data_IF_385517604077
#
_entry.id   IF_385517604077
#
_cell.length_a   1.000
_cell.length_b   1.000
_cell.length_c   1.000
_cell.angle_alpha   90.00
_cell.angle_beta   90.00
_cell.angle_gamma   90.00
#
_symmetry.space_group_name_H-M   'P 1'
#
loop_
_entity.id
_entity.type
_entity.pdbx_description
1 polymer ?
#
# COMPACT_ATOMS: atom_id res chain seq x y z
N UNK A 1 -42.15 -3.73 23.68
CA UNK A 1 -40.99 -2.31 24.06
C UNK A 1 -39.83 -2.06 23.52
N UNK A 2 -39.71 -1.65 22.53
CA UNK A 2 -38.42 -1.15 21.96
C UNK A 2 -37.42 -1.53 21.48
N UNK A 3 -37.64 -2.38 20.31
CA UNK A 3 -36.55 -2.74 19.55
C UNK A 3 -36.00 -1.16 18.95
N UNK A 4 -34.34 -1.09 19.28
CA UNK A 4 -33.55 -0.30 18.68
C UNK A 4 -33.04 -0.80 17.17
N UNK A 5 -33.93 -0.10 15.97
CA UNK A 5 -33.33 -0.34 15.11
C UNK A 5 -32.21 0.68 15.12
N UNK A 6 -30.89 0.27 14.99
CA UNK A 6 -29.72 0.53 14.92
C UNK A 6 -29.67 0.96 13.56
N UNK A 7 -29.51 2.66 13.23
CA UNK A 7 -29.06 3.32 12.32
C UNK A 7 -28.10 2.95 11.68
N UNK A 8 -27.82 2.09 11.18
CA UNK A 8 -26.66 1.36 10.13
C UNK A 8 -26.18 3.04 8.96
N UNK A 9 -25.33 3.40 9.13
CA UNK A 9 -25.12 4.28 8.12
C UNK A 9 -25.59 3.75 6.59
N UNK A 10 -26.18 4.35 5.93
CA UNK A 10 -26.24 3.47 4.60
C UNK A 10 -24.93 3.66 3.93
N UNK A 11 -23.95 3.14 3.64
CA UNK A 11 -22.95 2.97 2.98
C UNK A 11 -21.81 1.60 3.22
N UNK A 12 -20.76 1.19 2.33
CA UNK A 12 -19.96 0.30 2.34
C UNK A 12 -18.97 0.90 3.57
N UNK A 13 -18.36 -0.37 4.25
CA UNK A 13 -17.21 -0.18 5.12
C UNK A 13 -16.29 -1.02 5.02
N UNK A 14 -15.51 -1.47 5.63
CA UNK A 14 -14.45 -2.29 5.79
C UNK A 14 -14.50 -2.97 7.53
N UNK A 15 -15.01 -4.02 7.49
CA UNK A 15 -14.40 -4.63 9.00
C UNK A 15 -12.99 -5.14 8.69
N UNK A 16 -12.26 -4.91 9.61
CA UNK A 16 -10.98 -5.36 9.60
C UNK A 16 -10.07 -5.35 10.70
N UNK A 17 -9.00 -6.69 10.33
CA UNK A 17 -8.08 -7.00 11.19
C UNK A 17 -6.83 -6.42 10.82
N UNK A 18 -6.06 -6.05 11.91
CA UNK A 18 -4.30 -6.02 11.26
C UNK A 18 -3.48 -7.07 12.11
N UNK A 19 -2.25 -6.81 11.69
CA UNK A 19 -0.84 -7.26 12.36
C UNK A 19 0.02 -6.82 11.64
N UNK A 20 1.06 -6.67 12.67
CA UNK A 20 2.70 -6.88 11.72
C UNK A 20 3.81 -7.15 12.84
N UNK A 21 4.80 -8.00 12.04
CA UNK A 21 5.75 -8.38 12.75
C UNK A 21 7.13 -8.20 12.78
N UNK A 22 8.14 -8.18 12.89
CA UNK A 22 9.28 -7.48 12.79
C UNK A 22 9.90 -9.04 12.16
N UNK A 23 9.33 -10.30 12.28
CA UNK A 23 10.06 -11.49 11.93
C UNK A 23 11.18 -12.16 12.76
N UNK A 24 11.94 -12.76 12.53
CA UNK A 24 13.21 -13.25 13.17
C UNK A 24 14.74 -13.09 12.10
N UNK A 25 14.59 -12.72 11.20
CA UNK A 25 15.58 -12.18 10.60
C UNK A 25 15.87 -10.35 10.35
N UNK A 26 15.52 -9.35 10.49
CA UNK A 26 15.28 -8.63 10.57
C UNK A 26 15.69 -7.75 12.47
N UNK A 27 16.26 -6.88 12.28
CA UNK A 27 16.46 -6.28 13.43
C UNK A 27 15.46 -5.12 13.83
N UNK A 28 14.60 -4.41 12.49
CA UNK A 28 13.46 -3.48 13.23
C UNK A 28 12.72 -4.19 12.05
N UNK A 29 11.66 -3.36 12.17
CA UNK A 29 10.16 -3.52 11.25
C UNK A 29 9.88 -2.18 10.59
N UNK A 30 10.20 -2.34 9.61
CA UNK A 30 10.21 -0.89 8.56
C UNK A 30 8.76 -1.41 8.02
N UNK A 31 7.38 -1.98 8.00
CA UNK A 31 6.34 -1.94 7.32
C UNK A 31 5.33 -1.26 8.38
N UNK A 32 4.92 -0.09 7.32
CA UNK A 32 3.78 0.54 8.14
C UNK A 32 2.29 0.24 7.23
N UNK A 33 1.38 0.50 8.26
CA UNK A 33 0.20 0.45 7.75
C UNK A 33 -1.07 1.29 8.10
N UNK A 34 -2.02 1.53 8.06
CA UNK A 34 -3.37 2.54 8.22
C UNK A 34 -4.66 1.24 8.15
N UNK A 35 -5.47 1.56 8.51
CA UNK A 35 -6.57 0.87 9.40
C UNK A 35 -7.81 1.63 9.40
N UNK A 36 -8.61 2.13 8.33
CA UNK A 36 -9.97 2.98 8.59
C UNK A 36 -11.37 1.92 8.07
N UNK A 37 -12.59 2.44 8.70
CA UNK A 37 -13.51 1.90 8.07
C UNK A 37 -13.96 1.69 6.40
N UNK A 38 -13.02 3.12 6.26
CA UNK A 38 -13.38 3.77 4.86
C UNK A 38 -11.78 3.32 4.15
N UNK A 39 -10.42 3.62 4.37
CA UNK A 39 -9.20 3.36 3.65
C UNK A 39 -8.27 2.62 4.97
N UNK A 40 -7.93 1.52 3.83
CA UNK A 40 -6.54 0.72 4.28
C UNK A 40 -5.32 1.06 3.83
N UNK A 41 -4.11 0.33 4.01
CA UNK A 41 -3.26 0.35 3.86
C UNK A 41 -2.07 0.10 4.29
N UNK A 42 -1.05 0.07 3.71
CA UNK A 42 0.11 -0.84 4.10
C UNK A 42 1.62 -0.07 2.81
N UNK A 43 2.56 -0.38 3.74
CA UNK A 43 3.77 0.32 2.98
C UNK A 43 4.74 -0.92 3.73
N UNK A 44 5.48 -1.24 2.70
CA UNK A 44 7.21 -1.69 3.31
C UNK A 44 7.96 -1.11 2.58
N UNK A 45 8.62 -0.36 4.01
CA UNK A 45 9.57 0.15 3.99
C UNK A 45 11.09 0.04 3.56
N UNK A 46 11.81 0.46 2.64
CA UNK A 46 13.57 -0.06 2.10
C UNK A 46 14.43 1.29 2.06
N UNK A 47 15.84 0.81 2.72
CA UNK A 47 16.48 1.96 2.99
C UNK A 47 17.60 0.95 3.58
N UNK A 48 18.95 2.14 3.97
CA UNK A 48 19.55 1.62 4.51
C UNK A 48 19.49 2.20 6.23
N UNK A 49 19.88 1.81 7.53
CA UNK A 49 19.34 1.84 8.86
C UNK A 49 18.30 2.03 9.23
N UNK A 50 17.53 2.97 10.04
CA UNK A 50 16.34 3.16 9.59
C UNK A 50 15.26 3.91 9.38
N UNK A 51 15.76 4.64 7.68
CA UNK A 51 15.08 5.22 6.94
C UNK A 51 14.18 4.47 6.21
N UNK A 52 13.95 3.29 6.11
CA UNK A 52 12.64 2.79 5.22
C UNK A 52 11.28 3.17 6.31
N UNK A 53 11.92 2.67 7.42
CA UNK A 53 10.78 3.01 8.91
C UNK A 53 10.47 4.40 8.80
N UNK A 54 10.88 5.79 8.45
CA UNK A 54 10.56 7.04 8.25
C UNK A 54 10.14 6.79 6.78
N UNK A 55 10.49 6.31 5.87
CA UNK A 55 9.09 6.47 4.50
C UNK A 55 8.20 5.84 4.22
N UNK A 56 8.04 4.38 4.71
CA UNK A 56 6.85 3.88 5.50
C UNK A 56 5.69 4.46 5.71
N UNK A 57 5.91 5.34 7.14
CA UNK A 57 5.44 5.62 8.43
C UNK A 57 4.77 7.41 7.56
N UNK A 58 5.63 7.59 6.97
CA UNK A 58 5.06 8.99 6.02
C UNK A 58 3.95 8.99 4.90
N UNK A 59 4.49 7.70 4.24
CA UNK A 59 3.53 6.89 3.39
C UNK A 59 1.89 7.07 3.73
N UNK A 60 2.19 5.99 5.08
CA UNK A 60 0.94 5.76 5.98
C UNK A 60 0.12 7.03 6.04
N UNK A 61 1.07 7.99 6.72
CA UNK A 61 0.34 9.25 7.92
C UNK A 61 -0.51 10.05 6.67
N UNK A 62 0.39 9.95 5.81
CA UNK A 62 -0.35 11.22 4.27
C UNK A 62 -1.84 10.39 3.77
N UNK A 63 -1.80 9.45 3.29
CA UNK A 63 -2.99 8.69 2.95
C UNK A 63 -3.89 8.78 3.87
N UNK A 64 -3.53 8.32 5.19
CA UNK A 64 -4.76 8.46 6.54
C UNK A 64 -5.36 9.67 6.27
N UNK A 65 -5.07 10.49 5.75
CA UNK A 65 -5.59 12.20 6.28
C UNK A 65 -6.65 12.30 4.66
N UNK A 66 -6.51 11.64 3.76
CA UNK A 66 -7.33 10.99 2.67
C UNK A 66 -8.93 9.89 3.05
N UNK A 67 -8.67 9.47 4.22
CA UNK A 67 -9.86 8.35 4.57
C UNK A 67 -11.18 9.02 4.39
N UNK A 68 -11.24 9.83 4.44
CA UNK A 68 -12.68 10.71 4.57
C UNK A 68 -13.26 11.64 3.12
N UNK A 69 -12.46 11.53 2.59
CA UNK A 69 -12.39 11.91 1.32
C UNK A 69 -13.65 11.69 0.53
N UNK A 70 -13.91 10.27 -0.12
CA UNK A 70 -14.29 9.54 -1.01
C UNK A 70 -14.07 9.84 -1.93
N UNK A 71 -13.32 10.42 -2.58
CA UNK A 71 -12.80 11.02 -3.69
C UNK A 71 -11.26 10.20 -4.47
N UNK A 72 -11.20 9.33 -5.51
CA UNK A 72 -10.22 8.94 -5.95
C UNK A 72 -9.34 10.26 -6.17
N UNK A 73 -9.55 11.23 -6.73
CA UNK A 73 -8.90 11.88 -7.07
C UNK A 73 -7.87 12.21 -5.89
N UNK A 74 -8.68 12.48 -4.69
CA UNK A 74 -8.23 12.79 -3.36
C UNK A 74 -7.19 11.91 -2.89
N UNK A 75 -7.63 10.75 -2.82
CA UNK A 75 -6.42 9.47 -2.56
C UNK A 75 -5.53 9.51 -3.54
N UNK A 76 -5.45 9.92 -4.51
CA UNK A 76 -4.60 9.78 -5.70
C UNK A 76 -3.47 10.62 -5.46
N UNK A 77 -3.71 12.01 -5.36
CA UNK A 77 -3.26 13.27 -4.90
C UNK A 77 -2.01 12.81 -3.23
N UNK A 78 -2.33 12.14 -2.83
CA UNK A 78 -2.56 11.81 -1.20
C UNK A 78 -1.57 10.94 -1.33
N UNK A 79 -1.52 9.78 -2.61
CA UNK A 79 -0.26 9.30 -2.78
C UNK A 79 1.14 10.05 -3.51
N UNK A 80 0.39 11.08 -4.43
CA UNK A 80 1.75 11.76 -4.61
C UNK A 80 2.07 12.80 -3.77
N UNK A 81 1.56 12.87 -2.67
CA UNK A 81 2.27 14.18 -1.39
C UNK A 81 2.96 13.22 -0.97
N UNK A 82 2.73 11.96 -0.49
CA UNK A 82 3.38 11.43 0.37
C UNK A 82 4.63 11.04 -0.24
N UNK A 83 5.25 10.81 -2.01
CA UNK A 83 6.19 10.46 -2.72
C UNK A 83 6.94 12.45 -2.45
N UNK A 84 6.17 13.00 -2.94
CA UNK A 84 7.30 14.40 -2.60
C UNK A 84 7.91 14.71 -1.36
N UNK A 85 7.01 14.50 -0.32
CA UNK A 85 7.29 14.61 1.39
C UNK A 85 8.55 13.54 1.43
N UNK A 86 7.80 12.54 1.17
CA UNK A 86 9.67 10.71 1.37
C UNK A 86 10.76 11.63 0.60
N UNK A 87 10.72 12.42 -0.65
CA UNK A 87 11.80 12.81 -1.58
C UNK A 87 12.33 14.02 -0.68
N UNK A 88 11.39 15.15 -0.24
CA UNK A 88 12.01 16.31 0.75
C UNK A 88 12.67 15.64 1.67
N UNK A 89 12.28 14.91 2.36
CA UNK A 89 12.80 14.12 4.10
C UNK A 89 14.35 13.48 3.33
N UNK A 90 14.03 12.74 2.62
CA UNK A 90 15.63 12.23 2.20
C UNK A 90 16.70 13.10 1.80
N UNK A 91 15.94 14.50 1.13
CA UNK A 91 16.96 15.67 0.54
C UNK A 91 17.62 16.33 1.89
N UNK A 92 16.79 16.32 3.20
CA UNK A 92 17.00 17.49 4.18
C UNK A 92 18.23 16.15 5.42
N UNK A 93 17.91 15.22 5.14
CA UNK A 93 18.51 14.17 6.03
C UNK A 93 19.81 13.52 5.41
N UNK A 94 21.08 13.41 5.47
CA UNK A 94 21.89 12.51 4.92
C UNK A 94 22.12 11.05 5.46
N UNK A 95 21.44 10.52 6.31
CA UNK A 95 21.28 9.65 6.87
C UNK A 95 19.99 8.85 6.08
N UNK A 96 18.93 9.82 5.57
CA UNK A 96 17.87 9.43 5.41
C UNK A 96 17.50 9.09 3.81
N UNK A 97 18.51 9.04 2.99
CA UNK A 97 19.20 9.28 1.39
C UNK A 97 19.09 7.90 0.80
N UNK A 98 17.79 8.22 -0.19
CA UNK A 98 17.77 6.90 -1.02
C UNK A 98 16.61 5.87 -0.14
N UNK A 99 15.88 6.65 1.14
CA UNK A 99 15.11 6.13 1.72
C UNK A 99 13.78 5.97 0.55
N UNK A 100 13.01 5.16 0.55
CA UNK A 100 12.05 4.44 -0.05
C UNK A 100 10.80 3.77 0.59
N UNK A 101 9.77 3.31 -0.04
CA UNK A 101 8.81 2.30 0.34
C UNK A 101 7.57 2.05 -0.67
N UNK A 102 7.31 0.59 -0.38
CA UNK A 102 6.09 0.43 -1.51
C UNK A 102 4.75 0.94 -0.51
N UNK A 103 3.87 1.13 -1.57
CA UNK A 103 2.38 1.54 -1.00
C UNK A 103 1.50 1.03 -1.64
N UNK A 104 0.52 0.17 -0.82
CA UNK A 104 -0.85 -0.60 -1.75
C UNK A 104 -1.86 0.42 -0.97
N UNK A 105 -3.07 0.92 -1.08
CA UNK A 105 -4.17 1.34 -0.68
C UNK A 105 -5.33 0.88 -1.03
N UNK A 106 -6.65 0.92 -0.20
CA UNK A 106 -7.77 0.23 -0.72
C UNK A 106 -8.82 1.26 -0.13
N UNK A 107 -9.31 2.09 -1.00
CA UNK A 107 -10.17 3.22 -0.15
C UNK A 107 -11.84 3.19 -0.70
N UNK A 108 -12.58 3.33 0.04
CA UNK A 108 -14.22 3.76 -0.32
C UNK A 108 -14.24 4.94 -0.83
N UNK A 109 -14.56 4.95 -2.05
CA UNK A 109 -14.43 6.04 -3.05
C UNK A 109 -15.99 6.20 -3.18
N UNK A 110 -16.62 7.45 -4.02
CA UNK A 110 -17.67 7.39 -4.43
C UNK A 110 -17.94 7.65 -5.96
N UNK A 111 -18.31 7.25 -7.12
CA UNK A 111 -17.83 7.70 -8.35
C UNK A 111 -19.21 7.39 -9.15
N UNK A 112 -19.55 8.68 -9.68
CA UNK A 112 -20.78 8.88 -10.14
C UNK A 112 -22.72 8.65 -9.49
N UNK A 113 -22.30 8.60 -8.43
CA UNK A 113 -23.59 8.57 -7.11
C UNK A 113 -23.34 6.51 -6.44
N UNK A 114 -22.18 6.06 -7.37
CA UNK A 114 -22.42 4.47 -6.68
C UNK A 114 -21.06 4.47 -5.72
N UNK A 115 -20.97 4.10 -5.08
CA UNK A 115 -19.55 3.31 -3.70
C UNK A 115 -19.22 2.39 -4.46
N UNK A 116 -17.74 2.44 -4.63
CA UNK A 116 -16.81 1.33 -5.17
C UNK A 116 -15.41 1.73 -4.03
N UNK A 117 -14.55 0.30 -4.58
CA UNK A 117 -13.23 0.26 -4.12
C UNK A 117 -12.26 0.88 -4.75
N UNK A 118 -11.49 1.74 -4.76
CA UNK A 118 -10.06 2.25 -5.78
C UNK A 118 -8.90 1.25 -4.88
N UNK A 119 -8.28 0.99 -6.26
CA UNK A 119 -7.01 0.27 -5.42
C UNK A 119 -5.95 1.32 -6.08
N UNK A 120 -4.77 1.37 -5.11
CA UNK A 120 -3.29 2.15 -5.51
C UNK A 120 -2.62 1.13 -5.41
N UNK A 121 -1.48 1.04 -5.90
CA UNK A 121 -0.35 0.46 -5.88
C UNK A 121 1.04 1.26 -6.57
N UNK A 122 2.15 1.11 -5.61
CA UNK A 122 3.77 1.23 -5.89
C UNK A 122 4.49 0.63 -4.91
N UNK A 123 4.75 -0.54 -5.72
CA UNK A 123 5.89 -1.40 -5.14
C UNK A 123 5.12 -2.89 -5.82
N UNK A 124 5.79 -3.94 -4.79
CA UNK A 124 5.25 -4.89 -4.82
C UNK A 124 4.90 -5.40 -3.44
N UNK A 125 3.77 -4.77 -2.87
CA UNK A 125 3.33 -5.26 -2.13
C UNK A 125 1.60 -5.61 -2.62
N UNK A 126 0.82 -6.17 -1.70
CA UNK A 126 -0.11 -6.47 -3.27
C UNK A 126 -1.69 -6.48 -1.90
N UNK A 127 -2.51 -6.33 -3.07
CA UNK A 127 -4.21 -6.49 -2.42
C UNK A 127 -4.80 -7.20 -3.47
N UNK A 128 -5.61 -8.77 -2.28
CA UNK A 128 -5.92 -9.49 -2.58
C UNK A 128 -7.45 -9.69 -2.94
N UNK A 129 -8.62 -9.95 -3.62
CA UNK A 129 -9.96 -9.91 -3.34
C UNK A 129 -9.75 -11.82 -3.30
N UNK A 130 -10.89 -11.96 -2.14
CA UNK A 130 -11.29 -13.35 -2.29
C UNK A 130 -12.64 -13.12 -2.46
N UNK A 131 -13.12 -13.88 -3.86
CA UNK A 131 -14.32 -13.99 -3.63
C UNK A 131 -15.08 -15.28 -4.47
N UNK A 132 -16.05 -15.77 -4.10
CA UNK A 132 -16.71 -17.04 -4.51
C UNK A 132 -15.85 -18.17 -4.56
N UNK A 133 -14.70 -18.63 -2.77
CA UNK A 133 -13.51 -19.10 -3.00
C UNK A 133 -12.24 -18.94 -3.93
N UNK A 134 -12.21 -18.03 -4.62
CA UNK A 134 -11.12 -18.15 -5.79
C UNK A 134 -10.65 -16.53 -4.81
N UNK A 135 -9.34 -16.46 -5.01
CA UNK A 135 -7.95 -15.43 -4.49
C UNK A 135 -7.86 -14.63 -5.83
N UNK A 136 -7.94 -13.47 -5.81
CA UNK A 136 -7.81 -12.75 -7.25
C UNK A 136 -6.42 -11.78 -6.56
N UNK A 137 -5.51 -11.67 -6.99
CA UNK A 137 -4.53 -10.46 -7.07
C UNK A 137 -5.18 -8.80 -7.55
N UNK A 138 -5.44 -8.03 -6.91
CA UNK A 138 -5.99 -7.06 -7.46
C UNK A 138 -5.30 -6.03 -7.91
N UNK A 139 -3.52 -6.00 -7.89
CA UNK A 139 -2.47 -5.57 -7.97
C UNK A 139 -1.52 -6.06 -8.96
N UNK A 140 -0.66 -5.34 -9.22
CA UNK A 140 0.77 -5.58 -10.50
C UNK A 140 2.01 -5.53 -9.55
N UNK A 141 2.53 -6.53 -9.54
CA UNK A 141 3.89 -6.21 -8.71
C UNK A 141 4.88 -5.50 -9.75
N UNK A 142 5.20 -4.15 -9.08
CA UNK A 142 6.60 -2.85 -9.13
C UNK A 142 7.87 -4.26 -9.71
N UNK A 143 8.04 -4.95 -9.66
CA UNK A 143 9.33 -5.80 -9.77
C UNK A 143 9.96 -6.29 -11.04
N UNK A 144 11.04 -6.76 -10.89
CA UNK A 144 12.14 -6.91 -12.00
C UNK A 144 11.92 -8.15 -12.84
N UNK A 145 11.53 -9.29 -11.88
CA UNK A 145 11.03 -10.35 -12.09
C UNK A 145 9.57 -10.28 -13.20
N UNK A 146 8.75 -9.70 -12.48
CA UNK A 146 7.04 -9.55 -12.96
C UNK A 146 7.52 -8.41 -14.32
N UNK A 147 8.34 -7.83 -14.41
CA UNK A 147 8.27 -7.63 -15.72
C UNK A 147 9.17 -8.28 -16.79
N UNK A 148 10.48 -9.43 -16.13
CA UNK A 148 10.90 -10.24 -17.32
C UNK A 148 9.60 -11.25 -17.37
N UNK A 149 8.85 -11.79 -16.67
CA UNK A 149 7.34 -12.68 -16.78
C UNK A 149 6.35 -11.98 -17.82
N UNK A 150 5.79 -10.83 -17.67
CA UNK A 150 5.67 -10.11 -18.31
C UNK A 150 5.70 -9.82 -19.87
N UNK A 151 6.70 -9.70 -20.07
CA UNK A 151 7.71 -9.72 -21.44
C UNK A 151 8.43 -11.40 -21.92
N UNK A 152 7.58 -11.89 -21.11
CA UNK A 152 7.71 -13.98 -22.25
C UNK A 152 9.09 -13.66 -21.78
N UNK A 153 10.07 -13.94 -21.13
CA UNK A 153 11.51 -13.95 -20.92
C UNK A 153 11.38 -14.91 -19.81
N UNK A 154 10.65 -14.86 -19.06
CA UNK A 154 11.05 -16.10 -17.76
C UNK A 154 9.48 -16.68 -17.63
N UNK A 155 9.05 -17.16 -17.11
CA UNK A 155 7.71 -18.02 -16.70
C UNK A 155 7.62 -17.69 -15.03
N UNK A 156 6.22 -17.75 -14.58
CA UNK A 156 6.21 -17.30 -13.13
C UNK A 156 6.79 -18.17 -12.39
N UNK A 157 6.92 -19.49 -12.96
CA UNK A 157 7.69 -20.60 -11.84
C UNK A 157 9.42 -19.87 -11.34
N UNK A 158 10.03 -19.64 -12.71
CA UNK A 158 11.22 -19.13 -12.47
C UNK A 158 11.47 -17.80 -11.73
N UNK A 159 10.28 -17.12 -12.06
CA UNK A 159 10.44 -16.10 -11.15
C UNK A 159 10.53 -16.16 -9.74
N UNK A 160 9.47 -16.51 -9.40
CA UNK A 160 9.52 -17.15 -7.89
C UNK A 160 10.97 -17.26 -6.80
N UNK A 161 11.54 -18.15 -7.95
CA UNK A 161 13.19 -18.53 -7.33
C UNK A 161 13.90 -17.83 -7.98
N UNK A 162 13.87 -16.60 -8.65
CA UNK A 162 14.96 -15.58 -9.64
C UNK A 162 15.49 -15.12 -7.81
N UNK A 163 17.39 -14.85 -8.52
CA UNK A 163 17.96 -14.18 -7.50
C UNK A 163 17.79 -12.71 -7.35
N UNK A 164 17.18 -12.42 -8.41
CA UNK A 164 16.70 -10.49 -8.26
C UNK A 164 14.71 -10.26 -8.19
N UNK A 165 14.83 -11.93 -7.51
CA UNK A 165 13.10 -11.43 -6.77
C UNK A 165 12.41 -10.34 -6.41
N UNK A 166 13.64 -9.84 -5.47
CA UNK A 166 13.54 -8.56 -4.50
C UNK A 166 13.68 -7.25 -5.22
N UNK A 167 14.32 -7.34 -6.33
CA UNK A 167 14.12 -5.66 -6.94
C UNK A 167 12.94 -5.16 -7.52
N UNK A 168 12.94 -4.30 -6.69
CA UNK A 168 11.91 -2.57 -7.07
C UNK A 168 12.15 -2.33 -9.15
N UNK A 169 11.31 -2.10 -9.13
CA UNK A 169 11.23 -1.11 -10.60
C UNK A 169 10.66 0.26 -10.26
N UNK A 170 9.86 0.23 -9.13
CA UNK A 170 8.91 1.05 -8.64
C UNK A 170 9.13 1.41 -7.08
N UNK A 171 9.08 2.94 -6.53
CA UNK A 171 8.17 2.57 -5.09
C UNK A 171 8.65 4.59 -4.89
N UNK A 172 7.89 4.85 -3.91
CA UNK A 172 7.86 6.10 -2.95
C UNK A 172 9.23 6.30 -2.90
N UNK A 173 9.60 7.66 -3.26
CA UNK A 173 10.64 8.27 -2.65
C UNK A 173 12.33 7.58 -3.49
N UNK A 174 12.06 7.39 -4.89
CA UNK A 174 12.77 6.40 -5.39
C UNK A 174 12.86 7.15 -7.20
#
# INVERSE_FOLDING_TARGET
>A
MTSTHGDHPKGLRFSHGSASVVGQVRAANEDSFVVTDRLVAVADGMGGHAAGEVASAIAVEVVAGAAEAHDVEVVTNAVVTANAQILERAMQDSSERGMGTTLCVAAIVADRGAEGIAILNVGDSRIYLLADDTLHQLTEDHSLVETLVREGRITPAEAAVHPQRNVLTRALGV
#
